data_IF_215490569792
#
_entry.id   IF_215490569792
#
_cell.length_a   1.000
_cell.length_b   1.000
_cell.length_c   1.000
_cell.angle_alpha   90.00
_cell.angle_beta   90.00
_cell.angle_gamma   90.00
#
_symmetry.space_group_name_H-M   'P 1'
#
loop_
_entity.id
_entity.type
_entity.pdbx_description
1 polymer ?
#
# COMPACT_ATOMS: atom_id res chain seq x y z
N UNK A 1 -4.50 17.00 -3.02
CA UNK A 1 -4.56 15.77 -1.98
C UNK A 1 -3.65 15.87 -1.80
N UNK A 2 -3.49 15.87 -0.29
CA UNK A 2 -2.03 15.71 0.61
C UNK A 2 -1.26 14.86 0.51
N UNK A 3 0.17 15.03 0.61
CA UNK A 3 1.11 14.20 0.38
C UNK A 3 1.22 13.09 1.28
N UNK A 4 0.24 13.62 2.34
CA UNK A 4 -0.02 11.88 3.41
C UNK A 4 -1.20 10.95 2.60
N UNK A 5 -1.82 11.46 1.98
CA UNK A 5 -2.06 10.61 1.06
C UNK A 5 -1.22 9.72 0.17
N UNK A 6 -0.39 10.11 -0.34
CA UNK A 6 0.95 9.56 -1.16
C UNK A 6 1.19 8.49 -0.72
N UNK A 7 1.94 8.48 0.74
CA UNK A 7 2.41 7.98 1.62
C UNK A 7 1.26 6.85 1.91
N UNK A 8 0.31 7.35 2.75
CA UNK A 8 -0.62 5.96 2.64
C UNK A 8 -0.73 5.14 1.76
N UNK A 9 -0.91 5.50 0.21
CA UNK A 9 -1.18 4.35 -0.45
C UNK A 9 0.35 3.46 -1.26
N UNK A 10 1.08 4.27 -0.67
CA UNK A 10 2.54 3.64 -0.82
C UNK A 10 2.90 2.59 0.18
N UNK A 11 2.34 2.52 1.43
CA UNK A 11 2.29 1.66 2.54
C UNK A 11 1.28 0.36 2.66
N UNK A 12 -0.01 1.33 1.94
CA UNK A 12 -1.10 0.04 1.52
C UNK A 12 -0.65 -0.79 0.55
N UNK A 13 0.57 -0.43 -0.66
CA UNK A 13 0.76 -1.50 -1.49
C UNK A 13 1.93 -1.72 -0.91
N UNK A 14 2.70 -1.56 0.24
CA UNK A 14 4.04 -2.27 0.00
C UNK A 14 4.34 -1.83 1.14
N UNK A 15 3.82 -2.42 2.53
CA UNK A 15 4.05 -2.37 3.92
C UNK A 15 5.30 -2.79 4.25
N UNK A 16 5.97 -3.27 3.85
CA UNK A 16 7.36 -3.80 3.81
C UNK A 16 8.25 -2.43 3.78
N UNK A 17 8.15 -1.49 3.02
CA UNK A 17 9.02 -0.16 2.87
C UNK A 17 9.44 0.43 4.21
N UNK A 18 8.44 0.60 5.13
CA UNK A 18 8.32 0.77 6.40
C UNK A 18 10.19 0.37 7.12
N UNK A 19 9.50 -1.00 6.45
CA UNK A 19 10.83 -2.00 7.35
C UNK A 19 12.69 -1.66 6.82
N UNK A 20 12.33 -1.25 5.43
CA UNK A 20 13.40 -0.70 4.75
C UNK A 20 14.22 0.43 5.50
N UNK A 21 13.53 1.49 5.63
CA UNK A 21 13.61 3.01 6.51
C UNK A 21 14.06 2.53 7.92
N UNK A 22 13.47 1.33 8.72
CA UNK A 22 14.16 1.83 10.67
C UNK A 22 14.86 0.33 10.41
N UNK A 23 16.02 0.57 11.07
CA UNK A 23 17.46 -0.59 10.80
C UNK A 23 16.97 -1.48 12.22
N UNK A 24 15.76 -1.83 11.23
CA UNK A 24 15.09 -3.41 12.18
C UNK A 24 14.50 -4.18 10.96
N UNK A 25 15.31 -4.97 10.16
CA UNK A 25 14.69 -6.11 8.84
C UNK A 25 13.77 -7.24 9.72
N UNK A 26 12.75 -7.44 9.70
CA UNK A 26 11.90 -8.25 10.02
C UNK A 26 11.97 -9.63 9.12
N UNK A 27 11.78 -10.49 9.14
CA UNK A 27 11.81 -11.85 7.99
C UNK A 27 10.26 -11.75 7.83
N UNK A 28 9.34 -10.88 8.36
CA UNK A 28 8.02 -11.33 7.71
C UNK A 28 7.74 -9.75 7.77
N UNK A 29 8.85 -9.16 7.38
CA UNK A 29 8.20 -7.77 6.93
C UNK A 29 6.76 -7.29 5.74
N UNK A 30 6.75 -7.99 5.09
CA UNK A 30 5.58 -8.17 3.52
C UNK A 30 4.39 -9.04 4.33
N UNK A 31 4.14 -9.29 5.75
CA UNK A 31 3.16 -10.06 5.85
C UNK A 31 2.27 -9.43 7.09
N UNK A 32 3.23 -7.79 7.06
CA UNK A 32 2.70 -6.78 8.11
C UNK A 32 1.25 -6.16 7.15
N UNK A 33 -0.10 -5.84 7.55
CA UNK A 33 -0.93 -5.08 7.37
C UNK A 33 -0.97 -3.75 7.82
N UNK A 34 -1.25 -2.28 7.09
CA UNK A 34 -0.97 -1.12 7.03
C UNK A 34 -2.50 -1.03 6.90
N UNK A 35 -3.27 0.18 7.52
CA UNK A 35 -4.61 0.20 8.18
C UNK A 35 -4.28 2.05 8.73
N UNK A 36 -4.89 2.82 8.20
CA UNK A 36 -5.22 4.25 8.86
C UNK A 36 -6.20 3.91 9.87
N UNK A 37 -6.07 4.05 11.45
CA UNK A 37 -7.06 4.19 12.19
C UNK A 37 -7.09 5.19 12.80
N UNK A 38 -8.66 5.89 12.72
CA UNK A 38 -9.33 6.63 13.75
C UNK A 38 -9.88 6.26 14.96
N UNK A 39 -9.68 7.37 15.98
CA UNK A 39 -9.72 6.87 17.45
C UNK A 39 -10.82 7.86 17.64
N UNK A 40 -12.06 6.91 17.76
CA UNK A 40 -13.63 7.65 17.90
C UNK A 40 -13.91 8.57 18.65
N UNK A 41 -13.30 8.56 20.11
CA UNK A 41 -13.81 9.56 21.41
C UNK A 41 -13.17 10.80 21.56
N UNK A 42 -12.40 10.97 21.09
CA UNK A 42 -11.44 12.60 20.68
C UNK A 42 -10.97 12.25 19.12
N UNK A 43 -11.60 13.30 18.28
CA UNK A 43 -11.28 13.83 16.57
C UNK A 43 -9.50 13.40 16.36
N UNK A 44 -8.83 12.13 16.81
CA UNK A 44 -7.54 11.36 16.74
C UNK A 44 -7.05 10.83 15.62
N UNK A 45 -6.73 10.68 15.05
CA UNK A 45 -6.37 9.67 13.68
C UNK A 45 -4.71 9.32 13.36
N UNK A 46 -4.49 8.14 13.70
CA UNK A 46 -3.19 7.91 13.52
C UNK A 46 -3.20 7.62 11.58
N UNK A 47 -1.98 7.90 11.36
CA UNK A 47 -2.35 8.06 9.70
C UNK A 47 -1.78 6.66 9.26
N UNK A 48 -0.87 5.95 10.20
CA UNK A 48 -0.38 4.46 9.76
C UNK A 48 -0.50 3.57 10.79
N UNK A 49 -0.60 2.50 11.16
CA UNK A 49 -1.06 1.65 11.99
C UNK A 49 -0.29 0.61 11.04
N UNK A 50 0.95 -0.32 10.93
CA UNK A 50 1.35 -2.04 10.75
C UNK A 50 1.04 -2.63 11.69
N UNK A 51 0.22 -3.52 11.78
CA UNK A 51 -0.53 -4.78 12.25
C UNK A 51 0.35 -6.12 11.81
N UNK A 52 0.62 -7.10 12.93
CA UNK A 52 1.19 -8.16 12.58
C UNK A 52 0.59 -9.16 11.85
N UNK A 53 0.85 -10.43 11.49
CA UNK A 53 0.05 -11.24 10.94
C UNK A 53 -0.73 -11.97 12.33
N UNK A 54 -1.53 -12.41 11.61
CA UNK A 54 -2.35 -13.42 13.00
C UNK A 54 -1.51 -14.82 13.54
N UNK A 55 -0.63 -15.12 13.01
CA UNK A 55 0.22 -16.20 13.32
C UNK A 55 1.91 -15.66 13.54
N UNK A 56 1.86 -14.54 13.62
CA UNK A 56 3.05 -14.03 14.20
C UNK A 56 3.54 -14.57 15.51
N UNK A 57 4.86 -15.01 15.85
CA UNK A 57 5.08 -15.53 17.18
C UNK A 57 5.64 -14.34 17.65
N UNK A 58 6.09 -13.01 17.49
CA UNK A 58 6.27 -11.91 18.00
C UNK A 58 4.97 -10.75 17.75
N UNK A 59 4.70 -10.52 18.09
CA UNK A 59 3.10 -9.68 17.74
C UNK A 59 3.48 -7.77 18.23
N UNK A 60 4.35 -7.48 17.18
CA UNK A 60 5.12 -6.25 17.47
C UNK A 60 4.14 -5.24 16.81
N UNK A 61 3.58 -4.14 17.18
CA UNK A 61 2.90 -3.35 16.50
C UNK A 61 3.71 -2.21 15.99
N UNK A 62 3.58 -1.30 14.73
CA UNK A 62 4.43 0.17 14.56
C UNK A 62 3.63 1.04 13.93
N UNK A 63 3.37 1.91 14.81
CA UNK A 63 2.80 3.30 14.13
C UNK A 63 3.73 4.12 13.53
N UNK A 64 3.13 4.61 12.76
CA UNK A 64 3.65 5.60 11.65
C UNK A 64 2.86 7.10 11.22
N UNK A 65 4.05 7.77 11.13
CA UNK A 65 3.43 9.49 11.04
C UNK A 65 4.56 9.72 10.17
N UNK A 66 3.80 10.63 8.73
CA UNK A 66 4.58 11.23 8.03
C UNK A 66 4.47 12.61 8.00
N UNK A 67 5.14 13.99 7.95
CA UNK A 67 5.16 15.16 8.44
C UNK A 67 5.71 15.92 7.75
N UNK A 68 4.77 16.12 6.26
CA UNK A 68 5.63 17.55 4.99
C UNK A 68 4.59 18.67 5.65
N UNK A 69 4.32 18.77 6.82
CA UNK A 69 4.59 20.47 6.86
C UNK A 69 4.83 20.81 8.60
N UNK A 70 5.03 21.77 8.75
CA UNK A 70 5.43 22.31 10.32
C UNK A 70 4.42 22.05 11.82
N UNK A 71 4.35 21.33 12.30
CA UNK A 71 3.37 21.19 13.54
C UNK A 71 4.04 20.96 14.63
N UNK A 72 4.00 22.07 15.82
CA UNK A 72 4.62 21.59 17.35
C UNK A 72 3.83 21.08 18.10
N UNK A 73 2.73 20.58 17.82
CA UNK A 73 2.07 19.51 18.44
C UNK A 73 1.85 18.55 17.88
N UNK A 74 2.62 17.75 16.71
CA UNK A 74 3.11 16.54 16.31
C UNK A 74 3.22 15.33 17.35
N UNK A 75 4.17 15.57 18.20
CA UNK A 75 4.87 14.82 19.41
C UNK A 75 3.67 14.21 20.33
N UNK A 76 2.94 15.55 21.37
CA UNK A 76 2.07 15.56 21.90
C UNK A 76 0.52 14.70 21.27
N UNK A 77 0.23 14.87 20.05
CA UNK A 77 -0.75 14.16 19.39
C UNK A 77 -0.05 12.77 19.11
N UNK A 78 0.96 12.38 18.98
CA UNK A 78 1.30 10.85 18.43
C UNK A 78 1.63 9.95 19.13
N UNK A 79 2.15 10.25 19.94
CA UNK A 79 2.49 9.12 21.41
C UNK A 79 1.49 9.54 22.29
N UNK A 80 0.02 9.93 22.27
CA UNK A 80 -1.09 10.27 22.77
C UNK A 80 -1.90 9.34 21.84
N UNK A 81 -1.99 9.27 21.14
CA UNK A 81 -2.97 8.19 19.77
C UNK A 81 -2.56 6.73 20.06
N UNK A 82 -1.07 6.82 19.67
CA UNK A 82 -0.63 5.47 20.02
C UNK A 82 -0.56 4.71 21.25
N UNK A 83 -0.43 6.02 22.10
CA UNK A 83 -0.53 4.97 23.60
C UNK A 83 -2.04 4.70 24.07
N UNK A 84 -3.18 5.23 23.42
CA UNK A 84 -4.73 5.07 23.60
C UNK A 84 -4.89 3.74 22.79
N UNK A 85 -4.26 3.72 21.74
CA UNK A 85 -4.69 2.76 20.48
C UNK A 85 -4.02 1.08 21.54
N UNK A 86 -2.72 1.42 21.82
CA UNK A 86 -2.57 0.17 23.18
C UNK A 86 -2.90 0.15 24.23
N UNK A 87 -3.42 1.00 24.52
CA UNK A 87 -4.65 0.81 25.90
C UNK A 87 -5.47 0.06 25.38
N UNK A 88 -6.42 0.17 24.33
CA UNK A 88 -7.53 -0.18 23.67
C UNK A 88 -7.65 -2.02 23.35
N UNK A 89 -6.31 -1.80 22.70
CA UNK A 89 -5.82 -3.30 22.14
C UNK A 89 -4.74 -4.32 23.26
N UNK A 90 -4.94 -3.87 24.72
CA UNK A 90 -3.84 -4.30 25.99
C UNK A 90 -4.17 -5.72 25.43
N UNK A 91 -2.67 -6.51 25.85
CA UNK A 91 -2.80 -7.89 25.53
C UNK A 91 -3.19 -8.58 24.12
N UNK A 92 -2.83 -7.62 23.17
CA UNK A 92 -2.97 -8.28 21.72
C UNK A 92 -1.21 -7.97 21.20
N UNK A 93 -0.59 -6.95 21.52
CA UNK A 93 0.43 -7.15 21.47
C UNK A 93 1.51 -7.12 22.52
N UNK A 94 3.04 -7.73 22.08
CA UNK A 94 4.31 -8.00 23.39
C UNK A 94 5.42 -6.90 22.78
N UNK A 95 4.91 -6.10 21.96
CA UNK A 95 5.82 -4.90 21.45
C UNK A 95 5.32 -3.92 20.24
N UNK A 96 5.94 -2.49 20.23
CA UNK A 96 5.58 -1.69 19.62
C UNK A 96 6.74 -0.44 19.46
N UNK A 97 6.80 0.09 18.04
CA UNK A 97 7.41 0.86 17.79
C UNK A 97 6.61 2.37 17.32
N UNK A 98 7.23 3.15 17.27
CA UNK A 98 6.76 4.54 16.69
C UNK A 98 8.03 5.46 15.42
N UNK A 99 7.40 5.45 14.31
CA UNK A 99 8.55 5.98 13.39
C UNK A 99 7.90 6.78 12.55
N UNK A 100 8.61 8.00 12.83
CA UNK A 100 8.01 9.72 11.89
C UNK A 100 9.09 10.10 11.43
N UNK A 101 8.26 9.98 9.98
CA UNK A 101 9.06 10.65 8.58
C UNK A 101 9.43 12.10 8.39
N UNK A 102 10.13 12.62 8.30
CA UNK A 102 10.12 13.47 7.84
C UNK A 102 10.69 13.86 6.85
N UNK A 103 10.67 14.96 5.76
CA UNK A 103 11.39 15.89 4.60
C UNK A 103 12.98 15.61 4.67
N UNK A 104 12.89 16.75 5.75
CA UNK A 104 14.06 17.33 6.67
C UNK A 104 13.70 17.71 8.29
N UNK A 105 14.93 17.66 8.49
CA UNK A 105 15.21 18.12 10.23
C UNK A 105 14.54 19.15 10.19
N UNK A 106 14.35 20.32 9.29
CA UNK A 106 13.59 21.55 9.44
C UNK A 106 12.42 21.43 9.98
N UNK A 107 11.44 20.53 9.41
CA UNK A 107 10.02 20.47 9.99
C UNK A 107 10.03 19.37 11.67
N UNK A 108 10.80 19.33 11.99
CA UNK A 108 10.91 18.52 13.65
C UNK A 108 10.50 19.55 14.24
N UNK A 109 9.32 19.57 15.36
CA UNK A 109 9.02 20.18 16.30
C UNK A 109 9.92 20.95 17.31
N UNK A 110 10.59 21.40 17.64
CA UNK A 110 11.43 22.48 18.12
C UNK A 110 11.12 21.81 20.08
N UNK A 111 10.04 21.45 20.17
CA UNK A 111 9.97 21.30 21.77
C UNK A 111 10.19 19.79 21.79
N UNK A 112 11.71 18.73 22.06
CA UNK A 112 11.82 17.86 22.19
C UNK A 112 12.28 17.24 23.49
N UNK A 113 12.37 18.40 24.19
CA UNK A 113 12.55 18.06 25.57
C UNK A 113 11.15 17.03 26.72
N UNK A 114 10.25 17.70 26.10
CA UNK A 114 9.02 17.53 26.77
C UNK A 114 8.88 15.93 26.56
N UNK A 115 9.10 15.67 24.99
CA UNK A 115 9.12 14.15 24.81
C UNK A 115 10.19 13.11 24.84
N UNK A 116 10.94 13.51 25.51
CA UNK A 116 12.85 13.06 25.34
C UNK A 116 12.78 11.71 25.81
N UNK A 117 12.06 11.28 26.66
CA UNK A 117 11.72 9.84 27.09
C UNK A 117 11.29 8.79 26.06
N UNK A 118 10.61 9.45 24.83
CA UNK A 118 10.08 8.37 23.85
C UNK A 118 11.43 8.81 22.72
N UNK A 119 11.51 9.84 22.21
CA UNK A 119 12.84 10.84 21.64
C UNK A 119 14.03 9.52 21.64
N UNK A 120 14.15 9.50 22.55
CA UNK A 120 15.69 9.22 23.12
C UNK A 120 15.50 7.36 23.73
N UNK A 121 14.21 6.65 23.11
CA UNK A 121 14.17 5.29 23.63
C UNK A 121 14.04 4.67 22.25
N UNK A 122 14.99 3.43 22.06
CA UNK A 122 14.64 2.46 20.91
C UNK A 122 13.96 2.26 20.20
N UNK A 123 12.22 2.55 21.14
CA UNK A 123 10.91 2.24 20.36
C UNK A 123 10.60 3.73 19.97
N UNK A 124 11.46 4.68 19.61
CA UNK A 124 11.31 5.53 18.24
C UNK A 124 12.23 6.12 17.23
N UNK A 125 11.94 6.29 16.37
CA UNK A 125 12.88 6.63 15.07
C UNK A 125 12.04 7.31 14.61
N UNK A 126 13.28 8.43 13.93
CA UNK A 126 12.95 9.50 13.49
C UNK A 126 13.47 9.56 12.04
N UNK A 127 13.30 9.55 10.81
CA UNK A 127 13.99 9.32 9.62
C UNK A 127 13.45 10.59 8.86
N UNK A 128 14.77 11.11 8.46
CA UNK A 128 14.77 12.50 7.52
C UNK A 128 15.08 11.97 5.83
N UNK A 129 14.09 12.37 5.29
CA UNK A 129 14.62 11.52 3.68
C UNK A 129 15.55 11.94 3.07
N UNK A 130 15.75 13.42 3.30
CA UNK A 130 16.79 14.16 3.07
C UNK A 130 18.59 13.58 3.54
N UNK A 131 18.28 13.24 4.62
CA UNK A 131 19.89 12.68 4.95
C UNK A 131 19.86 10.81 4.50
N UNK A 132 19.02 10.43 3.69
CA UNK A 132 19.61 8.92 3.57
C UNK A 132 20.33 8.91 1.99
N UNK A 133 20.62 9.72 1.82
CA UNK A 133 21.79 9.59 0.67
C UNK A 133 21.50 9.84 -0.68
N UNK A 134 22.00 9.80 -1.47
CA UNK A 134 22.10 9.49 -3.32
C UNK A 134 20.82 8.93 -3.69
N UNK A 135 19.19 9.60 -3.76
CA UNK A 135 18.14 8.40 -4.04
C UNK A 135 18.71 7.08 -5.08
N UNK A 136 19.66 7.43 -6.20
CA UNK A 136 20.12 6.35 -7.57
C UNK A 136 20.89 5.50 -6.65
N UNK A 137 21.53 5.46 -5.28
CA UNK A 137 22.03 4.19 -4.70
C UNK A 137 21.49 3.79 -3.82
N UNK A 138 19.73 4.15 -2.89
CA UNK A 138 19.37 3.78 -2.20
C UNK A 138 18.38 2.33 -2.77
N UNK A 139 17.86 2.01 -1.96
CA UNK A 139 16.63 0.76 -2.48
C UNK A 139 15.50 1.00 -3.51
N UNK A 140 15.28 0.62 -4.14
CA UNK A 140 14.03 1.41 -4.92
C UNK A 140 12.86 1.77 -4.72
N UNK A 141 12.57 1.42 -3.65
CA UNK A 141 11.72 1.82 -2.73
C UNK A 141 11.91 2.63 -1.48
N UNK A 142 13.35 3.18 -0.67
CA UNK A 142 13.33 4.53 -0.30
C UNK A 142 13.66 5.49 -1.65
N UNK A 143 14.04 5.26 -3.01
CA UNK A 143 14.17 5.83 -3.92
C UNK A 143 12.53 6.50 -4.10
N UNK A 144 11.68 6.15 -4.24
CA UNK A 144 10.32 5.98 -4.82
C UNK A 144 9.58 7.01 -3.51
N UNK A 145 10.15 6.58 -2.21
CA UNK A 145 10.06 8.20 -1.15
C UNK A 145 10.69 9.32 -1.30
N UNK A 146 11.69 9.30 -1.48
CA UNK A 146 12.57 10.57 -1.87
C UNK A 146 11.79 10.99 -3.13
N UNK A 147 11.77 10.33 -4.38
CA UNK A 147 11.18 11.60 -5.42
C UNK A 147 9.66 12.04 -4.90
N UNK A 148 9.21 12.14 -3.55
CA UNK A 148 8.37 13.17 -3.09
C UNK A 148 9.25 14.49 -2.85
N UNK A 149 10.67 14.18 -2.76
CA UNK A 149 10.98 15.36 -2.06
C UNK A 149 11.73 16.34 -3.41
N UNK A 150 11.72 15.84 -4.70
CA UNK A 150 12.19 16.02 -5.90
C UNK A 150 11.55 17.78 -5.96
N UNK A 151 12.54 18.73 -6.58
CA UNK A 151 12.05 19.66 -7.25
C UNK A 151 11.53 19.51 -8.62
N UNK A 152 9.97 20.21 -8.89
CA UNK A 152 9.10 20.45 -10.53
C UNK A 152 10.39 20.02 -11.35
N UNK A 153 11.49 20.95 -11.54
CA UNK A 153 12.40 20.91 -12.94
C UNK A 153 13.25 20.13 -12.85
N UNK A 154 13.34 19.12 -11.81
CA UNK A 154 14.31 17.61 -11.67
C UNK A 154 13.07 16.54 -11.84
N UNK A 155 11.97 16.85 -11.36
CA UNK A 155 10.85 15.71 -11.24
C UNK A 155 10.91 14.93 -12.35
N UNK A 156 10.25 15.22 -13.78
CA UNK A 156 10.67 14.12 -14.57
C UNK A 156 11.67 13.12 -15.08
N UNK A 157 12.88 14.05 -14.81
CA UNK A 157 14.30 13.03 -15.16
C UNK A 157 13.93 12.25 -14.14
N UNK A 158 14.21 12.54 -12.69
CA UNK A 158 14.33 11.54 -11.80
C UNK A 158 13.28 10.55 -11.83
N UNK A 159 11.90 11.13 -11.97
CA UNK A 159 11.19 9.15 -12.25
C UNK A 159 11.06 8.52 -13.29
N UNK A 160 11.73 9.65 -14.40
CA UNK A 160 12.40 8.17 -15.93
C UNK A 160 13.15 7.45 -15.20
N UNK A 161 13.86 8.60 -14.56
CA UNK A 161 15.64 7.38 -13.89
C UNK A 161 15.23 5.87 -13.27
N UNK A 162 13.92 6.21 -11.98
CA UNK A 162 13.73 5.53 -11.33
C UNK A 162 12.61 4.46 -11.85
N UNK A 163 11.71 4.98 -12.98
CA UNK A 163 11.27 4.02 -13.53
C UNK A 163 12.34 3.05 -14.26
N UNK A 164 13.26 3.10 -15.18
CA UNK A 164 14.09 2.68 -15.84
C UNK A 164 15.32 1.85 -14.98
N UNK A 165 14.88 1.79 -13.88
CA UNK A 165 15.38 1.08 -12.53
C UNK A 165 14.75 -0.34 -12.20
N UNK A 166 13.21 0.29 -11.86
CA UNK A 166 12.16 -0.27 -12.03
C UNK A 166 12.01 -1.50 -13.05
N UNK A 167 12.32 -1.20 -14.11
CA UNK A 167 12.66 -2.11 -14.91
C UNK A 167 13.59 -3.50 -15.42
N UNK A 168 14.82 -2.26 -15.11
CA UNK A 168 15.71 -3.46 -14.95
C UNK A 168 16.53 -4.06 -13.95
N UNK A 169 16.30 -3.31 -12.81
CA UNK A 169 16.65 -4.01 -11.63
C UNK A 169 15.78 -5.26 -10.87
N UNK A 170 15.69 -5.82 -9.53
CA UNK A 170 15.07 -6.64 -9.25
C UNK A 170 14.28 -6.30 -8.35
N UNK A 171 13.18 -6.13 -8.26
CA UNK A 171 12.19 -5.47 -7.33
C UNK A 171 11.71 -6.31 -5.82
N UNK A 172 12.54 -7.11 -5.95
CA UNK A 172 11.72 -8.03 -4.83
C UNK A 172 10.41 -9.25 -5.24
N UNK A 173 9.93 -8.36 -3.68
CA UNK A 173 8.16 -8.29 -3.73
C UNK A 173 7.41 -7.10 -4.69
N UNK A 174 8.13 -6.30 -4.69
CA UNK A 174 7.53 -5.29 -5.10
C UNK A 174 6.99 -5.53 -6.64
N UNK A 175 5.67 -5.26 -6.80
CA UNK A 175 5.28 -5.29 -8.14
C UNK A 175 5.35 -4.09 -9.07
N UNK A 176 6.69 -4.25 -9.92
CA UNK A 176 7.06 -3.45 -11.04
C UNK A 176 5.92 -2.47 -11.18
N UNK A 177 4.86 -2.85 -12.20
CA UNK A 177 3.70 -1.63 -12.29
C UNK A 177 2.97 -0.77 -11.54
N UNK A 178 2.75 -1.68 -10.00
CA UNK A 178 2.73 -1.12 -8.82
C UNK A 178 3.53 0.20 -8.50
N UNK A 179 4.77 0.20 -8.72
CA UNK A 179 5.72 0.90 -8.19
C UNK A 179 5.32 2.01 -9.97
N UNK A 180 5.57 1.83 -11.01
CA UNK A 180 5.27 2.97 -11.22
C UNK A 180 4.14 3.46 -12.08
N UNK A 181 2.81 2.86 -11.26
CA UNK A 181 1.79 3.71 -10.57
C UNK A 181 2.18 4.69 -10.15
N UNK A 182 2.62 4.69 -8.92
CA UNK A 182 2.95 4.87 -8.01
C UNK A 182 3.70 6.27 -8.41
N UNK A 183 5.03 6.23 -9.25
CA UNK A 183 5.73 7.10 -9.34
C UNK A 183 5.08 8.12 -10.73
N UNK A 184 4.30 7.55 -11.32
CA UNK A 184 3.32 8.77 -12.08
C UNK A 184 2.36 9.02 -11.20
N UNK A 185 1.77 8.93 -10.36
CA UNK A 185 0.81 9.40 -9.39
C UNK A 185 1.63 10.55 -8.56
N UNK A 186 2.51 10.36 -7.98
CA UNK A 186 3.88 11.62 -7.76
C UNK A 186 4.07 12.24 -8.72
N UNK A 187 4.41 11.75 -9.87
CA UNK A 187 4.40 12.66 -10.93
C UNK A 187 3.27 13.67 -11.36
N UNK A 188 2.17 13.14 -11.72
CA UNK A 188 1.06 13.91 -11.74
C UNK A 188 0.29 14.87 -10.69
N UNK A 189 0.79 14.83 -9.51
CA UNK A 189 0.60 15.51 -8.52
C UNK A 189 1.54 16.78 -8.61
N UNK A 190 2.57 16.74 -8.84
CA UNK A 190 3.97 17.64 -8.94
C UNK A 190 3.12 18.52 -10.14
N UNK A 191 3.00 18.04 -11.29
CA UNK A 191 2.11 18.69 -12.45
C UNK A 191 0.78 18.75 -13.01
N UNK A 192 0.40 19.87 -11.90
CA UNK A 192 -1.31 19.45 -11.36
C UNK A 192 -1.92 20.08 -12.66
N UNK A 193 -0.59 20.79 -13.67
CA UNK A 193 -1.47 21.58 -15.18
C UNK A 193 -1.93 20.53 -15.86
N UNK A 194 -1.71 19.35 -16.29
CA UNK A 194 -0.88 18.08 -16.87
C UNK A 194 -2.07 17.00 -16.69
N UNK A 195 -2.72 16.29 -17.73
CA UNK A 195 -3.43 15.38 -17.65
C UNK A 195 -2.41 13.96 -17.05
N UNK A 196 -3.23 12.88 -16.65
CA UNK A 196 -2.52 11.85 -16.44
C UNK A 196 -1.73 11.24 -17.63
N UNK A 197 -2.31 10.90 -18.79
CA UNK A 197 -2.02 10.95 -20.17
C UNK A 197 -0.60 11.47 -20.76
N UNK A 198 -0.76 12.76 -20.36
CA UNK A 198 0.09 13.58 -20.38
C UNK A 198 1.57 14.07 -19.65
N UNK A 199 1.69 13.36 -18.05
CA UNK A 199 2.21 12.96 -17.53
C UNK A 199 3.33 11.55 -17.65
N UNK A 200 2.07 10.32 -18.37
CA UNK A 200 2.74 8.98 -19.04
C UNK A 200 3.63 9.41 -20.45
N UNK A 201 2.94 9.75 -20.78
CA UNK A 201 3.60 10.25 -22.44
C UNK A 201 4.74 11.12 -21.98
N UNK A 202 4.77 12.25 -20.99
CA UNK A 202 6.47 12.57 -21.00
C UNK A 202 7.45 11.76 -20.40
N UNK A 203 6.60 10.71 -19.44
CA UNK A 203 7.61 9.86 -18.66
C UNK A 203 8.16 8.38 -19.66
N UNK A 204 7.86 8.69 -21.16
CA UNK A 204 7.83 7.83 -21.68
C UNK A 204 7.65 6.20 -21.39
N UNK A 205 5.94 6.43 -21.03
CA UNK A 205 5.55 5.09 -20.47
C UNK A 205 5.37 4.54 -21.85
N UNK A 206 5.38 2.91 -22.19
CA UNK A 206 4.54 2.21 -23.29
C UNK A 206 3.26 1.93 -22.41
N UNK A 207 2.43 1.96 -23.77
CA UNK A 207 1.11 1.71 -23.57
C UNK A 207 0.38 0.81 -22.45
N UNK A 208 1.71 -0.48 -22.31
CA UNK A 208 1.21 -1.65 -21.40
C UNK A 208 1.57 -1.30 -20.11
N UNK A 209 2.53 -0.05 -19.75
CA UNK A 209 2.86 0.95 -18.48
C UNK A 209 1.77 0.99 -17.99
N UNK A 210 0.49 1.96 -19.25
CA UNK A 210 -0.29 2.97 -18.37
C UNK A 210 -1.14 2.31 -17.71
N UNK A 211 -1.85 2.94 -17.09
CA UNK A 211 -2.59 2.49 -15.80
C UNK A 211 -4.21 2.10 -16.97
N UNK A 212 -4.43 2.78 -17.90
CA UNK A 212 -5.78 2.56 -18.86
C UNK A 212 -5.85 1.10 -19.23
N UNK A 213 -4.42 1.03 -19.69
CA UNK A 213 -4.20 -0.72 -20.60
C UNK A 213 -4.37 -1.75 -19.01
N UNK A 214 -3.75 -1.42 -17.84
CA UNK A 214 -3.84 -2.07 -16.85
C UNK A 214 -5.37 -2.54 -16.44
N UNK A 215 -6.09 -1.15 -16.97
CA UNK A 215 -7.69 -1.39 -15.93
C UNK A 215 -8.32 -2.24 -17.24
N UNK A 216 -8.05 -2.17 -18.28
CA UNK A 216 -8.77 -2.76 -19.88
C UNK A 216 -8.48 -3.72 -19.64
N UNK A 217 -7.04 -4.47 -18.98
CA UNK A 217 -6.96 -5.52 -19.48
C UNK A 217 -7.56 -6.52 -17.85
N UNK A 218 -7.78 -5.74 -16.91
CA UNK A 218 -8.48 -6.53 -15.77
C UNK A 218 -9.42 -6.65 -15.95
N UNK A 219 -10.55 -6.02 -16.83
CA UNK A 219 -11.91 -5.67 -17.03
C UNK A 219 -11.73 -6.99 -18.17
N UNK A 220 -10.79 -6.99 -19.09
CA UNK A 220 -11.21 -8.13 -20.11
C UNK A 220 -10.88 -9.64 -19.27
N UNK A 221 -9.76 -9.98 -18.45
CA UNK A 221 -9.72 -11.14 -17.57
C UNK A 221 -11.27 -12.17 -16.44
N UNK A 222 -11.40 -10.62 -16.89
CA UNK A 222 -13.02 -10.99 -15.10
C UNK A 222 -13.86 -11.11 -16.28
N UNK A 223 -13.95 -10.22 -17.54
CA UNK A 223 -15.20 -11.04 -18.63
C UNK A 223 -14.87 -12.16 -18.84
N UNK A 224 -13.28 -12.82 -19.70
CA UNK A 224 -13.59 -13.66 -19.64
C UNK A 224 -13.42 -14.87 -18.76
N UNK A 225 -13.09 -14.77 -17.55
CA UNK A 225 -13.47 -15.85 -16.26
C UNK A 225 -15.06 -15.79 -16.39
N UNK A 226 -15.62 -14.92 -15.83
CA UNK A 226 -17.13 -14.92 -16.04
C UNK A 226 -17.63 -15.89 -17.41
N UNK A 227 -17.54 -15.34 -18.46
CA UNK A 227 -17.92 -16.10 -19.80
C UNK A 227 -17.44 -17.50 -19.91
N UNK A 228 -16.20 -18.11 -19.70
CA UNK A 228 -15.73 -19.05 -19.16
C UNK A 228 -16.60 -19.93 -18.38
N UNK A 229 -16.63 -19.47 -17.31
CA UNK A 229 -17.32 -20.22 -15.95
C UNK A 229 -18.97 -20.54 -16.34
N UNK A 230 -19.51 -19.52 -17.14
CA UNK A 230 -20.66 -19.85 -17.43
C UNK A 230 -20.84 -20.78 -18.81
N UNK A 231 -20.11 -21.01 -19.76
CA UNK A 231 -19.55 -21.69 -20.52
C UNK A 231 -19.51 -22.89 -20.40
N UNK A 232 -18.92 -23.47 -19.26
CA UNK A 232 -18.46 -24.95 -18.19
C UNK A 232 -19.90 -25.05 -17.66
N UNK A 233 -20.86 -24.22 -16.53
CA UNK A 233 -21.83 -24.59 -16.13
C UNK A 233 -22.62 -24.70 -17.58
N UNK A 234 -23.06 -24.48 -18.84
CA UNK A 234 -23.97 -24.84 -19.67
C UNK A 234 -23.21 -25.98 -19.99
N UNK A 235 -22.17 -26.38 -20.23
CA UNK A 235 -22.17 -27.61 -20.67
C UNK A 235 -21.51 -29.08 -19.56
N UNK A 236 -21.16 -28.62 -18.68
CA UNK A 236 -21.34 -29.65 -17.07
C UNK A 236 -22.35 -29.72 -16.88
N UNK A 237 -23.57 -28.56 -16.35
CA UNK A 237 -24.96 -28.51 -15.64
C UNK A 237 -25.96 -29.67 -15.90
N UNK A 238 -26.31 -29.56 -17.65
CA UNK A 238 -27.09 -30.62 -17.85
C UNK A 238 -26.57 -32.13 -18.09
N UNK A 239 -25.27 -32.46 -18.16
CA UNK A 239 -24.62 -33.49 -18.13
C UNK A 239 -25.05 -34.16 -16.81
N UNK A 240 -24.69 -33.39 -15.56
CA UNK A 240 -24.71 -34.04 -14.18
C UNK A 240 -26.69 -34.17 -13.80
N UNK A 241 -27.21 -33.46 -14.96
CA UNK A 241 -28.65 -33.62 -14.05
C UNK A 241 -28.80 -34.78 -15.28
N UNK A 242 -28.41 -35.44 -16.22
CA UNK A 242 -28.81 -36.20 -16.84
C UNK A 242 -28.40 -37.95 -15.70
N UNK A 243 -27.22 -37.57 -14.87
CA UNK A 243 -26.78 -38.26 -14.20
C UNK A 243 -27.54 -39.02 -12.98
N UNK A 244 -28.67 -38.35 -12.63
CA UNK A 244 -29.86 -37.83 -11.66
C UNK A 244 -29.35 -36.87 -10.47
N UNK A 245 -28.44 -36.18 -10.43
CA UNK A 245 -27.71 -35.17 -9.41
C UNK A 245 -29.16 -34.31 -9.59
N UNK A 246 -29.61 -33.33 -8.05
CA UNK A 246 -30.33 -32.83 -7.87
C UNK A 246 -29.25 -31.14 -8.01
N UNK A 247 -30.26 -30.29 -8.71
CA UNK A 247 -29.32 -28.81 -9.30
C UNK A 247 -28.96 -28.00 -7.67
N UNK A 248 -29.39 -28.65 -6.52
CA UNK A 248 -28.85 -28.35 -4.69
C UNK A 248 -27.76 -29.17 -4.92
N UNK A 249 -27.51 -30.66 -5.47
CA UNK A 249 -26.53 -31.69 -5.13
C UNK A 249 -24.98 -30.95 -5.79
N UNK A 250 -25.48 -30.53 -7.05
CA UNK A 250 -24.47 -29.91 -8.45
C UNK A 250 -23.70 -28.71 -7.35
N UNK A 251 -24.97 -28.10 -7.00
CA UNK A 251 -25.04 -26.49 -6.64
C UNK A 251 -23.22 -26.87 -5.52
N UNK A 252 -23.62 -27.57 -4.57
CA UNK A 252 -22.85 -28.23 -3.44
C UNK A 252 -21.38 -28.80 -3.63
N UNK A 253 -21.51 -30.03 -4.65
CA UNK A 253 -20.09 -29.97 -5.31
C UNK A 253 -19.39 -29.22 -5.75
N UNK A 254 -20.36 -28.73 -6.99
CA UNK A 254 -19.19 -27.70 -7.52
C UNK A 254 -18.68 -26.12 -6.61
N UNK A 255 -19.28 -26.17 -5.62
CA UNK A 255 -19.40 -25.17 -4.42
C UNK A 255 -19.05 -23.54 -5.52
N UNK A 256 -20.92 -23.84 -6.02
CA UNK A 256 -20.95 -23.17 -6.83
C UNK A 256 -22.14 -21.97 -6.56
N UNK A 257 -22.70 -20.78 -6.49
CA UNK A 257 -24.36 -20.55 -6.22
C UNK A 257 -25.27 -21.58 -6.69
N UNK A 258 -26.70 -21.20 -6.13
CA UNK A 258 -27.86 -21.93 -6.63
C UNK A 258 -28.20 -21.79 -7.92
N UNK A 259 -27.83 -20.36 -7.62
CA UNK A 259 -28.69 -19.41 -8.85
C UNK A 259 -28.37 -19.10 -10.08
N UNK A 260 -26.50 -19.76 -10.35
CA UNK A 260 -26.42 -19.66 -10.97
C UNK A 260 -26.30 -20.97 -11.93
N UNK A 261 -26.46 -21.84 -11.27
CA UNK A 261 -26.70 -23.50 -11.86
C UNK A 261 -27.81 -24.11 -12.29
N UNK A 262 -29.02 -23.16 -11.40
CA UNK A 262 -30.57 -22.61 -11.82
C UNK A 262 -30.89 -21.94 -13.31
N UNK A 263 -29.89 -21.08 -13.37
CA UNK A 263 -29.56 -20.46 -15.06
C UNK A 263 -29.21 -21.01 -15.93
N UNK A 264 -28.08 -22.18 -15.35
CA UNK A 264 -27.66 -22.96 -16.34
C UNK A 264 -28.18 -24.38 -16.92
N UNK A 265 -28.88 -24.64 -15.89
CA UNK A 265 -29.99 -25.53 -16.11
C UNK A 265 -31.53 -25.34 -17.24
N UNK A 266 -31.85 -23.92 -17.20
CA UNK A 266 -32.97 -23.75 -17.79
C UNK A 266 -32.44 -23.04 -19.45
N UNK A 267 -31.24 -22.60 -19.29
CA UNK A 267 -30.56 -22.61 -20.91
C UNK A 267 -30.28 -23.71 -21.98
N UNK A 268 -30.31 -24.99 -21.07
CA UNK A 268 -30.57 -26.61 -21.66
C UNK A 268 -31.29 -27.11 -22.06
N UNK A 269 -33.05 -26.18 -22.11
CA UNK A 269 -33.83 -26.59 -22.19
C UNK A 269 -34.01 -26.22 -23.95
#
# INVERSE_FOLDING_TARGET
MKRDSIYSQIFKRFPELLFELVDRPLEQAQNYRFESIEVKETAFRIDGVFLPPEDATSRTVFFAEVQFQPDETLYYRFFTESMMYLNRNRFQYDDWFCVVIFPSRSLEPNDQRTHRIFLNSDQVQRIYLDELGAPNQQPIGINLMQLTLTSDEAMAEQAKQLIARVQSEDTGTLAKNEIIDIVTTIAVYKFSQLSREEVEAMLGLSLEQTRFYQDVKAEGRQEGRQEGRQEMLRLIVPLLLRTGMSVEQIAQEMNIDLEDIRLAAQQSE
#
